data_IF_142629866325
#
_entry.id   IF_142629866325
#
_cell.length_a   1.000
_cell.length_b   1.000
_cell.length_c   1.000
_cell.angle_alpha   90.00
_cell.angle_beta   90.00
_cell.angle_gamma   90.00
#
_symmetry.space_group_name_H-M   'P 1'
#
loop_
_entity.id
_entity.type
_entity.pdbx_description
1 polymer ?
#
# COMPACT_ATOMS: atom_id res chain seq x y z
N UNK A 1 -9.06 33.44 -21.84
CA UNK A 1 -8.44 33.20 -20.69
C UNK A 1 -8.01 31.61 -20.50
N UNK A 2 -6.83 31.71 -20.06
CA UNK A 2 -5.76 30.05 -20.09
C UNK A 2 -5.92 29.89 -18.71
N UNK A 3 -6.94 28.95 -18.44
CA UNK A 3 -7.10 28.31 -16.91
C UNK A 3 -5.08 27.55 -16.54
N UNK A 4 -4.71 28.34 -16.00
CA UNK A 4 -3.64 27.31 -15.89
C UNK A 4 -4.27 26.41 -14.76
N UNK A 5 -4.70 25.49 -15.32
CA UNK A 5 -5.00 24.11 -14.66
C UNK A 5 -3.75 23.58 -13.66
N UNK A 6 -3.25 24.00 -12.64
CA UNK A 6 -2.16 23.63 -11.88
C UNK A 6 -2.21 21.33 -11.90
N UNK A 7 -1.25 20.87 -12.95
CA UNK A 7 -1.40 19.62 -13.08
C UNK A 7 -0.53 18.87 -11.85
N UNK A 8 -0.50 19.81 -10.91
CA UNK A 8 -0.21 19.18 -9.67
C UNK A 8 -1.92 18.80 -8.52
N UNK A 9 -2.87 19.27 -9.01
CA UNK A 9 -3.88 18.88 -8.76
C UNK A 9 -4.49 17.48 -8.68
N UNK A 10 -3.85 16.58 -9.62
CA UNK A 10 -4.28 15.29 -10.19
C UNK A 10 -2.66 14.78 -9.89
N UNK A 11 -1.59 14.81 -9.08
CA UNK A 11 -0.63 13.56 -9.09
C UNK A 11 -1.05 12.70 -8.37
N UNK A 12 -1.14 11.44 -8.61
CA UNK A 12 -1.35 10.50 -7.37
C UNK A 12 0.15 10.53 -6.62
N UNK A 13 -0.42 10.07 -5.48
CA UNK A 13 0.82 9.74 -4.80
C UNK A 13 1.56 8.29 -5.08
N UNK A 14 3.16 8.04 -4.81
CA UNK A 14 3.51 6.87 -5.46
C UNK A 14 3.87 6.08 -4.09
N UNK A 15 3.30 4.71 -3.99
CA UNK A 15 3.63 3.68 -3.06
C UNK A 15 4.31 2.91 -4.07
N UNK A 16 4.62 1.83 -3.31
CA UNK A 16 6.15 0.64 -3.53
C UNK A 16 5.53 -0.58 -2.90
N UNK A 17 5.07 -1.98 -3.40
CA UNK A 17 4.43 -3.04 -2.82
C UNK A 17 5.77 -4.31 -2.98
N UNK A 18 5.93 -4.70 -2.49
CA UNK A 18 7.14 -5.87 -2.31
C UNK A 18 5.80 -7.29 -2.01
N UNK A 19 5.86 -7.25 -2.72
CA UNK A 19 4.97 -9.18 -2.77
C UNK A 19 5.99 -10.50 -3.01
N UNK A 20 5.93 -11.37 -2.66
CA UNK A 20 6.28 -12.61 -3.26
C UNK A 20 5.79 -14.07 -1.83
N UNK A 21 5.88 -15.02 -2.38
CA UNK A 21 5.15 -16.36 -1.53
C UNK A 21 6.08 -16.34 0.04
N UNK A 22 5.51 -17.18 0.77
CA UNK A 22 5.74 -17.38 2.24
C UNK A 22 7.30 -18.12 1.58
N UNK A 23 8.63 -17.90 2.53
CA UNK A 23 9.85 -18.00 2.87
C UNK A 23 10.49 -17.36 1.60
N UNK A 24 9.85 -16.28 0.92
CA UNK A 24 11.07 -15.12 0.12
C UNK A 24 11.67 -14.11 0.92
N UNK A 25 11.80 -14.62 2.12
CA UNK A 25 12.82 -13.40 3.28
C UNK A 25 11.76 -12.22 3.40
N UNK A 26 10.35 -11.99 3.41
CA UNK A 26 9.53 -11.23 4.12
C UNK A 26 9.54 -11.80 5.58
N UNK A 27 9.12 -10.70 6.78
CA UNK A 27 9.11 -11.01 8.08
C UNK A 27 7.37 -11.12 8.15
N UNK A 28 7.41 -12.04 8.65
CA UNK A 28 6.01 -12.10 9.39
C UNK A 28 5.43 -11.97 10.86
N UNK A 29 5.26 -11.17 11.50
CA UNK A 29 4.84 -11.16 12.75
C UNK A 29 3.51 -9.96 13.28
N UNK A 30 2.86 -11.08 13.45
CA UNK A 30 1.36 -11.04 13.79
C UNK A 30 1.50 -11.60 15.34
N UNK A 31 0.62 -10.78 16.21
CA UNK A 31 0.24 -11.20 17.15
C UNK A 31 -0.62 -12.56 17.37
N UNK A 32 -0.61 -13.72 17.39
CA UNK A 32 -1.79 -14.44 16.98
C UNK A 32 -2.73 -15.01 17.59
N UNK A 33 -3.17 -14.08 18.70
CA UNK A 33 -4.41 -13.95 19.50
C UNK A 33 -5.03 -12.79 19.04
N UNK A 34 -4.00 -11.55 18.38
CA UNK A 34 -5.10 -10.54 17.72
C UNK A 34 -6.19 -10.65 16.95
N UNK A 35 -7.21 -10.32 16.88
CA UNK A 35 -8.35 -10.45 15.92
C UNK A 35 -7.88 -9.26 15.06
N UNK A 36 -6.87 -8.93 14.36
CA UNK A 36 -6.70 -8.07 13.08
C UNK A 36 -7.45 -8.51 11.86
N UNK A 37 -8.40 -7.46 11.78
CA UNK A 37 -9.02 -7.65 10.44
C UNK A 37 -8.83 -6.72 9.00
N UNK A 38 -9.23 -6.99 7.96
CA UNK A 38 -8.64 -6.19 6.60
C UNK A 38 -9.04 -5.21 6.93
N UNK A 39 -10.34 -4.54 7.82
CA UNK A 39 -10.09 -3.06 7.55
C UNK A 39 -9.37 -2.62 8.84
N UNK A 40 -8.40 -2.96 9.57
CA UNK A 40 -7.72 -2.20 10.11
C UNK A 40 -6.70 -2.31 9.59
N UNK A 41 -6.24 -3.35 8.58
CA UNK A 41 -5.13 -3.51 8.09
C UNK A 41 -4.82 -1.84 6.66
N UNK A 42 -6.68 -1.70 6.25
CA UNK A 42 -6.19 -1.19 5.47
C UNK A 42 -6.15 0.74 6.21
N UNK A 43 -7.09 0.75 6.90
CA UNK A 43 -6.83 2.23 7.57
C UNK A 43 -5.37 2.44 7.92
N UNK A 44 -4.70 1.07 8.81
CA UNK A 44 -3.39 1.59 9.12
C UNK A 44 -2.17 2.06 8.13
N UNK A 45 -2.94 1.02 7.18
CA UNK A 45 -1.58 1.47 5.84
C UNK A 45 -1.78 2.71 5.38
N UNK A 46 -2.99 3.39 5.33
CA UNK A 46 -3.29 4.68 4.72
C UNK A 46 -2.89 5.45 5.78
N UNK A 47 -2.93 5.61 7.11
CA UNK A 47 -2.53 6.41 8.07
C UNK A 47 -0.82 6.45 7.73
N UNK A 48 -0.09 5.36 7.82
CA UNK A 48 1.30 4.97 7.82
C UNK A 48 1.97 5.79 6.46
N UNK A 49 1.28 5.49 5.17
CA UNK A 49 1.82 6.43 3.70
C UNK A 49 1.35 8.01 4.19
N UNK A 50 0.32 8.24 4.37
CA UNK A 50 0.44 9.71 4.43
C UNK A 50 1.43 10.22 5.77
N UNK A 51 1.66 9.62 6.75
CA UNK A 51 3.08 9.98 7.57
C UNK A 51 4.53 9.78 6.75
N UNK A 52 4.65 8.74 6.08
CA UNK A 52 5.78 8.63 5.43
C UNK A 52 5.71 9.62 4.89
N UNK A 53 4.54 9.83 4.13
CA UNK A 53 4.68 11.30 2.81
C UNK A 53 4.89 12.35 2.98
N UNK A 54 4.48 12.28 4.17
CA UNK A 54 4.69 13.71 5.51
C UNK A 54 6.22 14.01 5.76
N UNK A 55 7.12 12.94 5.66
CA UNK A 55 8.31 12.92 5.93
C UNK A 55 9.48 12.35 4.53
N UNK A 56 8.62 13.11 3.60
CA UNK A 56 9.29 13.10 2.46
C UNK A 56 10.14 11.65 2.06
N UNK A 57 9.56 10.73 2.14
CA UNK A 57 10.21 9.31 1.82
C UNK A 57 9.02 9.03 0.77
N UNK A 58 9.56 7.57 0.58
CA UNK A 58 8.59 6.79 -0.37
C UNK A 58 8.12 5.82 0.13
N UNK A 59 6.72 5.79 0.31
CA UNK A 59 6.02 4.69 1.45
C UNK A 59 6.26 3.43 1.12
N UNK A 60 6.74 2.12 1.42
CA UNK A 60 6.97 1.17 0.46
C UNK A 60 6.23 0.04 2.04
N UNK A 61 5.23 -0.89 1.18
CA UNK A 61 4.66 -2.19 1.56
C UNK A 61 4.84 -3.19 1.63
N UNK A 62 5.45 -3.79 2.31
CA UNK A 62 5.62 -5.25 2.35
C UNK A 62 4.53 -6.49 2.83
N UNK A 63 4.51 -7.78 2.04
CA UNK A 63 3.34 -8.51 2.76
C UNK A 63 3.50 -9.74 1.74
N UNK A 64 2.65 -10.62 1.94
CA UNK A 64 2.03 -11.82 1.30
C UNK A 64 0.92 -12.71 1.19
N UNK A 65 -0.28 -11.60 1.96
CA UNK A 65 -1.59 -12.22 2.03
C UNK A 65 -2.52 -11.03 1.32
N UNK A 66 -2.52 -11.69 0.10
CA UNK A 66 -3.01 -11.10 -1.01
C UNK A 66 -4.71 -11.00 -0.68
N UNK A 67 -4.78 -11.32 -0.05
CA UNK A 67 -6.45 -10.58 0.98
C UNK A 67 -6.36 -9.38 1.21
N UNK A 68 -5.41 -9.10 2.13
CA UNK A 68 -5.02 -7.95 2.60
C UNK A 68 -5.03 -6.66 1.70
N UNK A 69 -4.16 -6.58 0.56
CA UNK A 69 -3.99 -6.29 -0.24
C UNK A 69 -5.22 -6.02 -1.38
N UNK A 70 -6.07 -7.20 -1.51
CA UNK A 70 -7.24 -7.16 -2.64
C UNK A 70 -8.24 -6.19 -1.94
N UNK A 71 -8.17 -6.57 -0.69
CA UNK A 71 -8.90 -5.49 0.54
C UNK A 71 -8.94 -3.81 0.09
N UNK A 72 -7.30 -3.87 0.39
CA UNK A 72 -6.68 -2.33 0.47
C UNK A 72 -7.32 -1.97 -0.86
N UNK A 73 -6.99 -2.21 -2.00
CA UNK A 73 -7.35 -2.06 -3.15
C UNK A 73 -8.46 -1.94 -3.50
N UNK A 74 -9.76 -2.65 -3.44
CA UNK A 74 -10.74 -2.38 -3.84
C UNK A 74 -11.80 -1.64 -2.67
N UNK A 75 -11.14 -1.41 -1.92
CA UNK A 75 -11.93 -1.19 -0.57
C UNK A 75 -12.60 0.95 -1.30
N UNK A 76 -13.77 0.72 -1.46
CA UNK A 76 -14.43 1.94 -2.00
C UNK A 76 -14.65 3.47 -0.85
N UNK A 77 -14.36 3.22 0.06
CA UNK A 77 -13.69 4.24 1.25
C UNK A 77 -12.42 4.84 1.39
N UNK A 78 -11.57 3.59 0.84
CA UNK A 78 -10.36 4.75 0.68
C UNK A 78 -9.88 4.91 -0.63
N UNK A 79 -10.68 3.95 -1.45
CA UNK A 79 -10.35 4.82 -3.04
C UNK A 79 -9.01 4.80 -3.20
N UNK A 80 -8.06 3.31 -2.67
CA UNK A 80 -6.59 3.57 -2.75
C UNK A 80 -6.30 3.98 -4.46
N UNK A 81 -6.86 2.93 -5.37
CA UNK A 81 -6.47 3.19 -6.58
C UNK A 81 -6.18 4.31 -7.23
N UNK A 82 -7.34 5.60 -6.36
CA UNK A 82 -7.51 7.09 -6.99
C UNK A 82 -6.39 7.78 -6.87
N UNK A 83 -6.29 7.43 -5.10
CA UNK A 83 -5.43 8.36 -4.50
C UNK A 83 -3.46 7.82 -4.97
N UNK A 84 -3.64 6.38 -4.92
CA UNK A 84 -1.98 6.07 -5.29
C UNK A 84 -1.83 5.65 -6.56
N UNK A 85 -0.63 6.32 -6.84
CA UNK A 85 0.64 5.19 -7.26
C UNK A 85 0.57 4.14 -7.42
N UNK A 86 0.61 2.46 -7.82
CA UNK A 86 1.05 1.49 -7.06
C UNK A 86 2.19 0.94 -7.69
N UNK A 87 3.40 0.58 -7.32
CA UNK A 87 4.65 0.32 -7.87
C UNK A 87 4.69 -1.13 -7.63
N UNK A 88 4.74 -2.78 -8.08
CA UNK A 88 4.76 -3.64 -7.32
C UNK A 88 6.40 -4.60 -7.81
N UNK A 89 6.70 -5.15 -6.84
CA UNK A 89 7.73 -5.64 -7.10
C UNK A 89 7.33 -7.32 -6.81
N UNK A 90 7.37 -8.12 -7.56
CA UNK A 90 7.09 -9.08 -7.07
C UNK A 90 8.60 -10.07 -7.31
N UNK A 91 8.99 -10.78 -6.03
CA UNK A 91 9.99 -11.27 -5.24
C UNK A 91 9.62 -12.87 -5.72
N UNK A 92 10.19 -13.66 -6.74
CA UNK A 92 9.81 -15.03 -6.92
C UNK A 92 11.32 -15.85 -6.48
N UNK A 93 11.53 -16.77 -6.11
CA UNK A 93 12.89 -17.51 -5.87
C UNK A 93 12.44 -19.51 -6.06
N UNK A 94 13.09 -19.43 -6.99
CA UNK A 94 12.98 -21.09 -7.51
C UNK A 94 13.52 -21.82 -6.48
N UNK A 95 13.12 -22.89 -6.10
CA UNK A 95 13.52 -23.73 -5.09
C UNK A 95 14.57 -24.38 -5.55
#
# INVERSE_FOLDING_TARGET
MNTFINDDEFKKKKVIFIMGATGTGKSSEIDPYSDFKAENFCLQVVVYIEKILKSQCVPIIVGGSNLYMENLMEDPVFMFKYKYDSFFIWIDVEQ
#
